data_IF_137655189305
#
_entry.id   IF_137655189305
#
_cell.length_a   1.000
_cell.length_b   1.000
_cell.length_c   1.000
_cell.angle_alpha   90.00
_cell.angle_beta   90.00
_cell.angle_gamma   90.00
#
_symmetry.space_group_name_H-M   'P 1'
#
loop_
_entity.id
_entity.type
_entity.pdbx_description
1 polymer ?
#
# COMPACT_ATOMS: atom_id res chain seq x y z
N UNK A 1 -24.44 26.95 -10.22
CA UNK A 1 -24.26 26.26 -8.92
C UNK A 1 -23.05 26.22 -8.00
N UNK A 2 -22.91 27.04 -7.31
CA UNK A 2 -21.58 26.53 -6.34
C UNK A 2 -21.52 25.42 -5.77
N UNK A 3 -20.37 25.01 -5.93
CA UNK A 3 -19.89 23.45 -5.59
C UNK A 3 -20.06 23.10 -4.05
N UNK A 4 -20.80 22.35 -3.26
CA UNK A 4 -20.49 22.02 -1.66
C UNK A 4 -19.02 22.52 -1.32
N UNK A 5 -18.83 23.07 -0.08
CA UNK A 5 -17.66 23.18 -0.04
C UNK A 5 -16.71 21.97 0.40
N UNK A 6 -17.17 20.97 0.97
CA UNK A 6 -16.62 19.62 1.12
C UNK A 6 -15.93 19.06 -0.01
N UNK A 7 -16.68 19.32 -0.88
CA UNK A 7 -16.03 18.85 -2.28
C UNK A 7 -15.56 19.50 -3.11
N UNK A 8 -15.29 21.11 -3.15
CA UNK A 8 -14.85 21.51 -3.36
C UNK A 8 -12.91 21.59 -3.09
N UNK A 9 -12.88 21.02 -1.64
CA UNK A 9 -11.82 20.86 -0.91
C UNK A 9 -11.74 19.68 -1.58
N UNK A 10 -11.87 18.62 -1.44
CA UNK A 10 -12.04 17.70 -2.37
C UNK A 10 -11.35 17.55 -3.70
N UNK A 11 -11.76 18.41 -4.26
CA UNK A 11 -11.41 18.77 -5.92
C UNK A 11 -10.27 19.09 -5.96
N UNK A 12 -9.74 20.01 -4.93
CA UNK A 12 -8.33 21.05 -4.79
C UNK A 12 -7.45 20.02 -4.60
N UNK A 13 -7.37 19.01 -3.47
CA UNK A 13 -6.79 18.10 -2.81
C UNK A 13 -6.47 17.07 -3.98
N UNK A 14 -7.43 16.53 -4.70
CA UNK A 14 -6.90 15.43 -5.60
C UNK A 14 -6.24 15.81 -7.24
N UNK A 15 -7.11 17.88 -7.74
CA UNK A 15 -6.78 17.79 -8.65
C UNK A 15 -5.54 18.32 -8.96
N UNK A 16 -4.99 18.43 -7.41
CA UNK A 16 -3.91 19.60 -6.83
C UNK A 16 -2.62 19.07 -8.60
N UNK A 17 -2.14 19.93 -9.14
CA UNK A 17 -0.83 19.87 -10.29
C UNK A 17 0.43 19.47 -9.35
N UNK A 18 0.75 18.15 -9.37
CA UNK A 18 1.53 17.56 -8.45
C UNK A 18 2.27 16.07 -8.92
N UNK A 19 3.39 15.36 -8.91
CA UNK A 19 3.43 14.21 -9.80
C UNK A 19 3.08 13.30 -8.61
N UNK A 20 2.32 13.31 -7.93
CA UNK A 20 1.91 12.27 -6.74
C UNK A 20 0.86 11.33 -7.55
N UNK A 21 1.44 10.18 -7.60
CA UNK A 21 0.12 9.05 -8.18
C UNK A 21 -1.49 9.37 -7.21
N UNK A 22 -2.58 9.07 -7.41
CA UNK A 22 -3.95 9.09 -6.96
C UNK A 22 -3.70 8.65 -6.02
N UNK A 23 -3.35 7.42 -5.66
CA UNK A 23 -3.35 6.54 -4.43
C UNK A 23 -2.42 7.16 -3.19
N UNK A 24 -1.93 8.07 -3.06
CA UNK A 24 -1.12 8.98 -2.81
C UNK A 24 -1.34 10.20 -1.86
N UNK A 25 -2.28 10.68 -3.25
CA UNK A 25 -2.72 11.95 -3.08
C UNK A 25 -3.68 12.70 -1.90
N UNK A 26 -4.23 11.93 -0.76
CA UNK A 26 -5.00 12.08 -0.04
C UNK A 26 -4.21 12.43 1.54
N UNK A 27 -2.41 12.42 1.15
CA UNK A 27 -1.63 12.55 2.19
C UNK A 27 -1.17 11.84 3.34
N UNK A 28 -0.61 11.77 4.30
CA UNK A 28 0.29 10.91 5.07
C UNK A 28 -0.45 9.40 5.67
N UNK A 29 -2.02 9.82 5.85
CA UNK A 29 -2.59 8.76 5.23
C UNK A 29 -2.68 7.62 4.87
N UNK A 30 -2.51 8.00 3.23
CA UNK A 30 -2.46 7.04 2.09
C UNK A 30 -1.39 6.19 2.09
N UNK A 31 -0.20 7.42 2.43
CA UNK A 31 1.62 6.74 2.67
C UNK A 31 1.58 5.63 3.74
N UNK A 32 0.89 6.02 4.55
CA UNK A 32 0.79 5.28 5.69
C UNK A 32 0.41 3.71 5.27
N UNK A 33 -0.83 3.81 5.27
CA UNK A 33 -1.55 2.70 4.62
C UNK A 33 -0.93 1.80 3.69
N UNK A 34 -0.22 2.42 2.59
CA UNK A 34 -0.18 1.94 1.36
C UNK A 34 1.52 1.34 1.88
N UNK A 35 2.25 1.80 2.90
CA UNK A 35 2.89 1.44 3.26
C UNK A 35 3.16 0.37 4.06
N UNK A 36 2.33 -0.32 5.12
CA UNK A 36 1.72 -1.19 5.61
C UNK A 36 1.10 -2.38 5.08
N UNK A 37 0.40 -1.72 3.96
CA UNK A 37 0.01 -3.21 2.95
C UNK A 37 1.19 -3.28 1.94
N UNK A 38 2.46 -2.68 1.88
CA UNK A 38 3.02 -3.69 1.04
C UNK A 38 4.11 -4.15 1.73
N UNK A 39 4.19 -3.63 3.11
CA UNK A 39 5.38 -4.45 3.81
C UNK A 39 4.58 -6.17 4.73
N UNK A 40 3.19 -6.27 4.76
CA UNK A 40 2.59 -7.47 4.71
C UNK A 40 2.89 -8.47 4.05
N UNK A 41 2.73 -7.75 2.53
CA UNK A 41 2.42 -8.76 1.79
C UNK A 41 4.04 -9.11 1.23
N UNK A 42 4.87 -8.58 1.16
CA UNK A 42 6.35 -8.56 1.07
C UNK A 42 6.58 -9.67 2.85
N UNK A 43 6.49 -9.61 3.75
CA UNK A 43 6.42 -10.82 4.99
C UNK A 43 5.55 -11.98 4.31
N UNK A 44 4.56 -11.70 4.10
CA UNK A 44 3.87 -12.78 3.35
C UNK A 44 4.40 -13.77 2.19
N UNK A 45 4.80 -12.41 1.24
CA UNK A 45 5.89 -13.48 0.24
C UNK A 45 7.08 -14.06 0.35
N UNK A 46 8.01 -13.84 1.50
CA UNK A 46 9.18 -13.87 2.54
C UNK A 46 8.45 -15.53 3.17
N UNK A 47 7.24 -15.19 3.63
CA UNK A 47 7.13 -16.58 4.44
C UNK A 47 6.77 -17.99 3.14
N UNK A 48 6.07 -17.72 2.27
CA UNK A 48 6.24 -18.50 1.48
C UNK A 48 6.94 -19.24 1.16
N UNK A 49 7.81 -18.28 0.58
CA UNK A 49 9.22 -18.50 0.06
C UNK A 49 9.95 -19.48 1.03
N UNK A 50 9.76 -19.46 2.22
CA UNK A 50 10.32 -19.95 3.55
C UNK A 50 9.76 -21.81 3.68
N UNK A 51 8.32 -21.10 3.68
CA UNK A 51 7.68 -22.54 3.62
C UNK A 51 7.53 -23.14 2.59
N UNK A 52 8.00 -23.06 1.26
CA UNK A 52 8.14 -23.99 0.19
C UNK A 52 9.83 -24.58 0.41
N UNK A 53 10.50 -24.11 1.04
CA UNK A 53 12.01 -24.37 1.22
C UNK A 53 12.05 -25.82 1.97
N UNK A 54 10.78 -25.27 3.09
CA UNK A 54 11.30 -25.90 4.35
C UNK A 54 10.90 -27.23 4.03
N UNK A 55 9.44 -27.27 3.37
CA UNK A 55 8.57 -28.19 2.98
C UNK A 55 9.20 -29.30 1.65
N UNK A 56 9.85 -28.63 0.45
CA UNK A 56 10.07 -28.97 -0.37
C UNK A 56 11.37 -29.73 -0.29
N UNK A 57 12.72 -28.77 0.32
CA UNK A 57 14.02 -29.21 -0.13
C UNK A 57 14.32 -29.50 1.04
N UNK A 58 13.94 -28.47 2.62
CA UNK A 58 14.93 -28.96 3.67
C UNK A 58 14.96 -30.86 3.89
N UNK A 59 16.03 -31.08 4.05
CA UNK A 59 16.60 -32.43 4.70
C UNK A 59 15.93 -32.59 5.93
N UNK A 60 15.56 -33.70 5.99
CA UNK A 60 14.84 -34.04 7.45
C UNK A 60 15.93 -34.14 8.81
N UNK A 61 15.94 -33.20 9.51
CA UNK A 61 16.89 -33.20 10.87
C UNK A 61 16.77 -34.27 11.96
N UNK A 62 17.82 -35.06 11.59
CA UNK A 62 18.06 -36.88 12.11
C UNK A 62 17.93 -36.37 13.67
#
# INVERSE_FOLDING_TARGET
MALPEGLAGKMKTFQAVNDLPVFLKGGPADKALFGITAALCGIGLVSIVHMVYTMGFAKKKA
#
